data_IF_852240645643
#
_entry.id   IF_852240645643
#
_cell.length_a   1.000
_cell.length_b   1.000
_cell.length_c   1.000
_cell.angle_alpha   90.00
_cell.angle_beta   90.00
_cell.angle_gamma   90.00
#
_symmetry.space_group_name_H-M   'P 1'
#
loop_
_entity.id
_entity.type
_entity.pdbx_description
1 polymer ?
#
# COMPACT_ATOMS: atom_id res chain seq x y z
N UNK A 1 -8.90 -24.91 9.10
CA UNK A 1 -8.65 -26.63 9.28
C UNK A 1 -8.37 -26.84 10.57
N UNK A 2 -9.12 -26.36 11.64
CA UNK A 2 -9.04 -26.99 12.70
C UNK A 2 -10.03 -28.12 13.03
N UNK A 3 -11.11 -28.08 12.59
CA UNK A 3 -12.48 -28.50 12.72
C UNK A 3 -12.35 -30.08 12.20
N UNK A 4 -11.14 -30.41 11.49
CA UNK A 4 -11.14 -31.49 10.90
C UNK A 4 -10.06 -32.60 11.66
N UNK A 5 -9.69 -32.10 13.02
CA UNK A 5 -8.98 -32.81 14.00
C UNK A 5 -10.37 -33.53 15.05
N UNK A 6 -11.15 -32.63 14.98
CA UNK A 6 -11.72 -33.01 16.34
C UNK A 6 -13.38 -34.12 16.18
N UNK A 7 -13.31 -33.96 14.69
CA UNK A 7 -14.42 -35.15 14.81
C UNK A 7 -15.79 -34.77 14.45
N UNK A 8 -15.86 -33.19 14.22
CA UNK A 8 -17.20 -32.27 13.46
C UNK A 8 -17.50 -31.89 14.99
N UNK A 9 -17.43 -32.23 16.20
CA UNK A 9 -17.94 -31.75 17.17
C UNK A 9 -17.75 -30.35 17.71
N UNK A 10 -18.42 -28.85 17.69
CA UNK A 10 -17.74 -27.60 17.89
C UNK A 10 -17.86 -27.66 19.42
N UNK A 11 -18.69 -28.38 20.15
CA UNK A 11 -18.79 -28.02 21.37
C UNK A 11 -17.47 -27.88 22.36
N UNK A 12 -16.36 -28.84 21.69
CA UNK A 12 -15.35 -29.32 21.87
C UNK A 12 -14.01 -28.45 22.03
N UNK A 13 -14.54 -26.89 21.33
CA UNK A 13 -13.48 -26.31 21.16
C UNK A 13 -13.91 -24.78 21.07
N UNK A 14 -13.03 -24.88 22.48
CA UNK A 14 -13.12 -23.36 23.12
C UNK A 14 -12.10 -22.01 22.11
N UNK A 15 -13.32 -21.33 21.85
CA UNK A 15 -12.83 -20.04 20.83
C UNK A 15 -11.78 -19.74 21.57
N UNK A 16 -11.43 -19.12 22.67
CA UNK A 16 -10.54 -18.62 23.64
C UNK A 16 -9.44 -18.98 22.87
N UNK A 17 -9.11 -20.29 22.51
CA UNK A 17 -7.44 -20.83 22.12
C UNK A 17 -7.09 -20.25 20.97
N UNK A 18 -7.98 -19.48 20.00
CA UNK A 18 -7.96 -19.00 18.77
C UNK A 18 -7.77 -17.46 18.95
N UNK A 19 -8.00 -16.52 20.33
CA UNK A 19 -8.42 -15.22 20.14
C UNK A 19 -6.90 -15.20 21.10
N UNK A 20 -6.01 -14.31 20.59
CA UNK A 20 -5.38 -12.93 21.32
C UNK A 20 -5.52 -12.68 22.87
N UNK A 21 -4.42 -13.26 23.48
CA UNK A 21 -4.73 -13.23 25.18
C UNK A 21 -4.94 -11.62 25.58
N UNK A 22 -4.34 -10.80 25.00
CA UNK A 22 -3.84 -9.27 24.51
C UNK A 22 -5.57 -8.42 25.20
N UNK A 23 -5.29 -7.22 26.14
CA UNK A 23 -6.43 -6.23 26.13
C UNK A 23 -7.42 -6.09 24.82
N UNK A 24 -8.19 -5.72 24.78
CA UNK A 24 -8.79 -4.55 23.61
C UNK A 24 -8.23 -3.50 23.28
N UNK A 25 -7.52 -2.84 22.18
CA UNK A 25 -7.22 -1.77 22.23
C UNK A 25 -7.77 -0.26 23.28
N UNK A 26 -6.82 0.34 24.08
CA UNK A 26 -6.76 1.38 25.21
C UNK A 26 -6.65 2.52 24.54
N UNK A 27 -6.12 2.66 23.44
CA UNK A 27 -5.43 3.75 22.66
C UNK A 27 -5.72 4.26 21.69
N UNK A 28 -5.74 5.63 21.28
CA UNK A 28 -6.87 5.77 19.51
C UNK A 28 -5.26 4.89 18.56
N UNK A 29 -4.23 4.95 19.12
CA UNK A 29 -3.28 4.65 18.73
C UNK A 29 -2.69 3.35 17.77
N UNK A 30 -3.24 2.50 18.97
CA UNK A 30 -3.22 1.21 19.17
C UNK A 30 -4.46 0.53 18.12
N UNK A 31 -5.81 1.21 18.35
CA UNK A 31 -6.79 0.92 17.59
C UNK A 31 -6.37 1.23 16.17
N UNK A 32 -5.89 2.44 15.76
CA UNK A 32 -5.67 3.07 14.14
C UNK A 32 -4.36 1.81 13.78
N UNK A 33 -3.25 1.22 14.92
CA UNK A 33 -2.26 -0.05 13.64
C UNK A 33 -3.25 -1.15 13.71
N UNK A 34 -4.08 -1.62 14.83
CA UNK A 34 -4.80 -2.72 14.63
C UNK A 34 -5.60 -2.43 12.84
N UNK A 35 -6.48 -1.60 13.33
CA UNK A 35 -7.25 -1.01 11.66
C UNK A 35 -6.65 -1.09 10.87
N UNK A 36 -5.17 -0.74 10.74
CA UNK A 36 -4.57 -0.43 9.35
C UNK A 36 -3.57 -2.03 9.11
N UNK A 37 -2.96 -2.61 10.00
CA UNK A 37 -2.81 -4.25 9.76
C UNK A 37 -3.82 -4.85 8.83
N UNK A 38 -5.05 -5.02 9.40
CA UNK A 38 -6.32 -5.70 8.82
C UNK A 38 -6.57 -5.29 7.72
N UNK A 39 -6.40 -3.70 7.45
CA UNK A 39 -7.06 -3.21 6.30
C UNK A 39 -6.26 -3.51 5.31
N UNK A 40 -4.67 -3.54 5.03
CA UNK A 40 -4.09 -4.15 4.37
C UNK A 40 -3.74 -5.42 4.42
N UNK A 41 -3.83 -6.26 5.20
CA UNK A 41 -3.65 -7.39 4.96
C UNK A 41 -5.40 -7.97 3.63
N UNK A 42 -6.26 -7.46 4.23
CA UNK A 42 -7.21 -7.80 3.56
C UNK A 42 -7.23 -7.27 1.94
N UNK A 43 -6.71 -6.21 1.81
CA UNK A 43 -6.64 -5.56 0.94
C UNK A 43 -5.67 -5.92 -0.29
N UNK A 44 -4.55 -6.36 0.45
CA UNK A 44 -3.66 -7.46 -0.44
C UNK A 44 -3.77 -8.70 -0.65
N UNK A 45 -4.76 -9.23 -0.21
CA UNK A 45 -5.46 -10.35 -0.35
C UNK A 45 -6.34 -10.43 -1.31
N UNK A 46 -7.55 -9.60 -1.99
CA UNK A 46 -8.75 -9.62 -2.73
C UNK A 46 -8.03 -8.47 -3.68
N UNK A 47 -6.50 -8.00 -3.73
CA UNK A 47 -6.54 -7.03 -4.83
C UNK A 47 -7.64 -6.60 -5.61
N UNK A 48 -7.93 -5.22 -4.96
CA UNK A 48 -9.21 -4.52 -5.58
C UNK A 48 -8.85 -3.43 -6.59
N UNK A 49 -9.23 -3.82 -7.76
CA UNK A 49 -9.67 -3.13 -9.12
C UNK A 49 -9.62 -1.92 -9.40
N UNK A 50 -10.67 -1.00 -8.18
CA UNK A 50 -10.82 0.07 -8.32
C UNK A 50 -11.10 0.86 -6.79
N UNK A 51 -11.17 2.15 -6.51
CA UNK A 51 -11.47 2.88 -5.91
C UNK A 51 -12.90 2.11 -4.92
N UNK A 52 -13.43 2.29 -5.81
CA UNK A 52 -14.78 1.51 -4.54
C UNK A 52 -14.75 0.80 -3.87
N UNK A 53 -14.09 -0.57 -4.69
CA UNK A 53 -13.75 -1.91 -4.19
C UNK A 53 -12.74 -1.96 -3.02
N UNK A 54 -11.48 -0.88 -3.12
CA UNK A 54 -10.79 -0.88 -1.86
C UNK A 54 -11.33 -0.27 -0.72
N UNK A 55 -12.37 0.85 -1.46
CA UNK A 55 -12.81 1.34 -0.19
C UNK A 55 -13.90 0.72 1.09
N UNK A 56 -14.56 -0.21 0.08
CA UNK A 56 -15.33 -1.14 0.50
C UNK A 56 -14.85 -2.26 1.61
N UNK A 57 -13.77 -2.80 1.01
CA UNK A 57 -12.69 -3.98 1.66
C UNK A 57 -12.04 -2.95 3.15
N UNK A 58 -12.04 -2.63 3.14
CA UNK A 58 -11.27 -1.39 4.16
C UNK A 58 -12.81 -0.77 5.29
N UNK A 59 -13.72 -0.74 4.65
CA UNK A 59 -15.10 -0.20 5.57
C UNK A 59 -15.68 -1.64 6.61
N UNK A 60 -15.81 -2.28 5.64
CA UNK A 60 -15.31 -4.05 6.03
C UNK A 60 -15.32 -4.45 7.07
N UNK A 61 -13.63 -4.21 7.04
CA UNK A 61 -12.37 -4.21 7.67
C UNK A 61 -12.95 -4.25 9.25
N UNK A 62 -13.28 -2.23 8.94
CA UNK A 62 -13.92 -0.97 10.39
C UNK A 62 -14.98 -1.92 10.83
N UNK A 63 -16.00 -2.19 10.00
CA UNK A 63 -17.04 -2.82 10.11
C UNK A 63 -16.89 -3.86 11.48
N UNK A 64 -16.29 -5.14 10.87
CA UNK A 64 -15.51 -6.24 11.61
C UNK A 64 -15.87 -5.83 13.15
N UNK A 65 -14.50 -5.16 12.94
CA UNK A 65 -14.08 -4.94 14.00
C UNK A 65 -14.92 -4.00 15.18
N UNK A 66 -15.71 -3.12 14.88
CA UNK A 66 -16.76 -2.67 15.31
C UNK A 66 -17.80 -3.76 16.12
N UNK A 67 -18.18 -4.71 15.28
CA UNK A 67 -19.19 -5.43 15.60
C UNK A 67 -18.50 -6.55 16.23
N UNK A 68 -17.44 -6.96 16.28
CA UNK A 68 -16.72 -7.61 17.68
C UNK A 68 -16.24 -6.95 18.68
N UNK A 69 -17.30 -5.90 18.59
CA UNK A 69 -16.62 -5.07 19.55
C UNK A 69 -14.68 -4.52 20.37
N UNK A 70 -14.29 -4.60 19.48
CA UNK A 70 -12.84 -4.53 19.46
C UNK A 70 -12.69 -3.15 19.83
N UNK A 71 -13.48 -2.37 19.59
CA UNK A 71 -13.04 -0.77 19.37
C UNK A 71 -13.75 -0.37 20.98
N UNK A 72 -14.71 -0.92 21.57
CA UNK A 72 -15.55 -0.25 23.09
C UNK A 72 -14.64 0.29 24.00
N UNK A 73 -12.94 -0.37 23.99
CA UNK A 73 -12.46 0.52 24.81
C UNK A 73 -11.12 1.18 24.52
N UNK A 74 -11.54 1.67 23.36
CA UNK A 74 -11.16 2.96 22.68
C UNK A 74 -11.86 4.41 22.71
N UNK A 75 -11.00 5.53 22.68
CA UNK A 75 -11.89 6.54 22.48
C UNK A 75 -12.28 7.25 21.16
N UNK A 76 -12.28 6.17 20.39
CA UNK A 76 -12.69 6.45 18.74
C UNK A 76 -13.99 7.15 18.22
N UNK A 77 -14.70 8.00 17.93
CA UNK A 77 -15.90 7.58 17.54
C UNK A 77 -16.51 7.75 16.25
N UNK A 78 -17.30 7.28 15.88
CA UNK A 78 -17.86 6.47 14.55
C UNK A 78 -17.42 7.97 13.47
N UNK A 79 -17.37 9.45 13.94
CA UNK A 79 -16.99 10.54 13.18
C UNK A 79 -15.51 9.95 12.53
N UNK A 80 -14.65 9.48 13.31
CA UNK A 80 -13.07 9.38 13.47
C UNK A 80 -13.15 8.20 12.49
N UNK A 81 -13.55 7.41 12.46
CA UNK A 81 -13.95 5.84 11.82
C UNK A 81 -14.12 6.35 10.41
N UNK A 82 -14.76 7.20 10.14
CA UNK A 82 -15.07 7.39 8.89
C UNK A 82 -13.94 8.14 8.39
N UNK A 83 -13.14 9.15 9.23
CA UNK A 83 -11.75 9.61 8.29
C UNK A 83 -11.08 8.59 8.20
N UNK A 84 -10.67 7.74 9.48
CA UNK A 84 -9.82 6.46 9.00
C UNK A 84 -9.85 5.64 8.38
N UNK A 85 -11.42 5.47 7.80
CA UNK A 85 -11.41 4.66 6.01
C UNK A 85 -11.08 5.87 5.19
N UNK A 86 -11.31 6.91 4.99
CA UNK A 86 -11.21 7.79 4.26
C UNK A 86 -9.51 8.20 3.72
N UNK A 87 -8.76 8.06 4.94
CA UNK A 87 -7.58 8.27 4.88
C UNK A 87 -6.43 6.98 4.73
N UNK A 88 -7.26 6.15 4.86
CA UNK A 88 -6.61 4.54 4.52
C UNK A 88 -7.01 4.24 2.86
N UNK A 89 -8.27 4.62 2.24
CA UNK A 89 -8.50 4.47 1.07
C UNK A 89 -7.51 5.14 -0.06
N UNK A 90 -7.02 6.61 0.52
CA UNK A 90 -6.26 7.71 0.27
C UNK A 90 -4.83 6.92 -0.05
N UNK A 91 -4.29 6.12 0.94
CA UNK A 91 -2.97 6.03 1.47
C UNK A 91 -2.95 4.76 0.43
N UNK A 92 -4.02 3.57 0.85
CA UNK A 92 -3.73 2.21 -0.01
C UNK A 92 -3.80 2.61 -1.80
N UNK A 93 -4.86 3.73 -2.07
CA UNK A 93 -4.69 4.03 -3.39
C UNK A 93 -3.80 3.82 -4.35
N UNK A 94 -2.61 4.57 -3.68
CA UNK A 94 -0.97 5.02 -4.45
C UNK A 94 -0.28 3.63 -3.96
N UNK A 95 -0.89 3.06 -3.40
CA UNK A 95 0.61 1.45 -2.55
C UNK A 95 -0.26 -0.12 -4.14
N UNK A 96 -1.33 -0.08 -4.40
CA UNK A 96 -2.17 -1.15 -4.71
C UNK A 96 -2.86 -0.77 -6.40
N UNK A 97 -2.33 0.22 -6.79
CA UNK A 97 -2.39 0.84 -8.20
C UNK A 97 -1.17 0.91 -9.03
N UNK A 98 -1.25 0.13 -10.03
CA UNK A 98 0.11 -0.42 -10.78
C UNK A 98 0.84 0.63 -11.41
N UNK A 99 1.86 0.85 -10.94
CA UNK A 99 2.90 1.76 -11.48
C UNK A 99 2.56 2.41 -13.23
N UNK A 100 2.23 3.38 -13.38
CA UNK A 100 1.66 3.70 -14.62
C UNK A 100 3.00 3.31 -15.75
N UNK A 101 2.46 2.38 -16.83
CA UNK A 101 2.93 2.07 -17.83
C UNK A 101 3.75 3.24 -18.65
N UNK A 102 4.92 3.44 -18.46
CA UNK A 102 5.22 5.20 -19.91
C UNK A 102 4.73 4.52 -20.76
N UNK A 103 4.09 4.91 -21.78
CA UNK A 103 3.72 4.52 -22.92
C UNK A 103 5.05 4.28 -23.38
N UNK A 104 5.33 3.44 -24.23
CA UNK A 104 7.03 3.15 -25.01
C UNK A 104 6.82 4.17 -26.39
N UNK A 105 7.34 5.09 -26.18
CA UNK A 105 7.46 6.22 -27.61
C UNK A 105 7.96 5.13 -28.23
N UNK A 106 7.63 4.99 -29.57
CA UNK A 106 8.23 4.38 -30.32
C UNK A 106 9.26 5.79 -30.90
N UNK A 107 10.19 6.00 -30.21
CA UNK A 107 11.19 7.17 -30.77
C UNK A 107 11.41 6.54 -31.81
N UNK A 108 11.43 7.32 -33.36
CA UNK A 108 11.68 6.66 -34.65
C UNK A 108 13.48 6.73 -34.26
N UNK A 109 14.12 5.44 -33.84
CA UNK A 109 15.59 5.49 -33.99
C UNK A 109 16.49 6.22 -34.96
N UNK A 110 16.56 7.66 -35.31
CA UNK A 110 17.25 8.15 -36.15
C UNK A 110 18.90 7.46 -36.10
N UNK A 111 18.74 6.88 -37.63
CA UNK A 111 19.90 5.68 -38.35
C UNK A 111 21.27 6.68 -38.11
N UNK A 112 21.73 6.65 -36.35
CA UNK A 112 23.21 6.74 -36.39
C UNK A 112 23.89 6.67 -37.94
N UNK A 113 24.40 8.24 -38.43
CA UNK A 113 24.96 7.98 -39.23
C UNK A 113 26.24 6.99 -39.18
N UNK A 114 26.73 5.71 -40.19
CA UNK A 114 27.75 5.07 -40.07
C UNK A 114 28.86 5.74 -40.48
N UNK A 115 29.73 5.95 -38.76
CA UNK A 115 30.56 6.87 -38.64
C UNK A 115 31.68 5.62 -39.41
N UNK A 116 32.47 5.87 -40.33
CA UNK A 116 33.67 5.24 -40.71
C UNK A 116 34.38 5.13 -39.47
N UNK A 117 35.28 4.30 -39.02
CA UNK A 117 36.38 4.07 -37.40
C UNK A 117 37.25 4.78 -37.85
N UNK A 118 37.47 6.19 -38.64
CA UNK A 118 38.35 6.73 -39.03
C UNK A 118 38.58 7.86 -38.24
N UNK A 119 36.96 8.13 -37.44
CA UNK A 119 36.77 9.95 -36.86
C UNK A 119 36.55 9.53 -35.50
N UNK A 120 37.73 8.61 -34.99
CA UNK A 120 37.61 8.36 -33.64
C UNK A 120 39.24 8.62 -32.70
N UNK A 121 39.85 9.16 -33.86
CA UNK A 121 41.11 9.24 -33.26
C UNK A 121 41.64 10.80 -33.45
N UNK A 122 40.39 11.55 -33.23
CA UNK A 122 40.82 13.24 -33.11
C UNK A 122 40.27 13.93 -31.62
N UNK A 123 39.93 13.07 -30.89
CA UNK A 123 39.61 13.71 -29.42
C UNK A 123 40.72 13.81 -28.74
N UNK A 124 41.40 14.58 -28.92
CA UNK A 124 42.86 14.72 -27.89
C UNK A 124 41.74 15.33 -26.50
N UNK A 125 41.77 15.20 -25.57
CA UNK A 125 41.57 16.14 -24.53
C UNK A 125 42.27 16.79 -23.83
N UNK A 126 42.57 17.90 -23.56
CA UNK A 126 42.42 18.16 -22.28
C UNK A 126 41.58 20.00 -21.83
N UNK A 127 40.56 19.71 -20.68
CA UNK A 127 40.45 21.08 -20.09
C UNK A 127 39.84 22.13 -20.70
N UNK A 128 38.42 21.74 -20.59
CA UNK A 128 37.29 23.61 -20.81
C UNK A 128 36.77 23.32 -19.07
N UNK A 129 37.11 24.19 -18.48
CA UNK A 129 36.16 24.79 -17.29
C UNK A 129 34.65 24.64 -17.45
N UNK A 130 33.83 24.29 -17.04
CA UNK A 130 32.56 24.56 -17.24
C UNK A 130 32.51 26.12 -16.21
N UNK A 131 32.02 26.64 -17.06
CA UNK A 131 31.70 28.31 -16.45
C UNK A 131 30.25 27.74 -16.70
N UNK A 132 29.67 28.17 -15.00
CA UNK A 132 28.25 28.22 -14.79
C UNK A 132 27.41 29.23 -15.18
N UNK A 133 26.56 30.14 -15.90
CA UNK A 133 26.15 30.76 -16.18
C UNK A 133 25.38 31.43 -14.91
N UNK A 134 26.03 32.79 -13.71
CA UNK A 134 24.96 33.49 -13.36
C UNK A 134 23.60 34.17 -13.91
N UNK A 135 22.73 33.57 -12.94
CA UNK A 135 21.09 34.03 -13.52
C UNK A 135 20.69 35.19 -12.24
N UNK A 136 21.14 36.07 -12.54
CA UNK A 136 20.47 37.17 -11.76
C UNK A 136 20.06 38.57 -12.44
N UNK A 137 18.59 38.57 -12.95
CA UNK A 137 17.63 39.66 -12.57
C UNK A 137 16.87 39.72 -13.41
#
# INVERSE_FOLDING_TARGET
QAIKAVGGDKSILDENIFTYPGPKPQSRETALVMLADGSEARVRAKRPKNEVELRKIIKETVDTCLEEGQLEETPLTLKELSIIVDSFTATLKGMYHPRVEYPTMDVPTRPVPDLSAEELDQVDTPGTTLEIPAQES
#
